data_IF_454341928135
#
_entry.id   IF_454341928135
#
_cell.length_a   1.000
_cell.length_b   1.000
_cell.length_c   1.000
_cell.angle_alpha   90.00
_cell.angle_beta   90.00
_cell.angle_gamma   90.00
#
_symmetry.space_group_name_H-M   'P 1'
#
loop_
_entity.id
_entity.type
_entity.pdbx_description
1 polymer ?
#
# COMPACT_ATOMS: atom_id res chain seq x y z
N UNK A 1 -4.14 15.59 3.54
CA UNK A 1 -2.94 15.25 3.41
C UNK A 1 -2.27 14.30 2.73
N UNK A 2 -1.11 14.85 1.97
CA UNK A 2 -0.89 13.26 0.67
C UNK A 2 -0.46 12.04 1.50
N UNK A 3 -0.96 10.77 1.25
CA UNK A 3 -0.48 9.35 1.98
C UNK A 3 -0.08 8.37 0.76
N UNK A 4 0.96 7.93 1.44
CA UNK A 4 1.37 6.97 -0.32
C UNK A 4 0.18 6.10 -0.83
N UNK A 5 -0.06 5.92 -2.11
CA UNK A 5 -0.69 4.96 -2.22
C UNK A 5 -0.70 3.39 -2.16
N UNK A 6 -1.59 3.07 -2.70
CA UNK A 6 -1.26 1.17 -2.92
C UNK A 6 -0.33 0.48 -3.55
N UNK A 7 -0.23 1.69 -4.73
CA UNK A 7 0.44 1.20 -5.85
C UNK A 7 1.86 1.51 -5.47
N UNK A 8 2.26 2.46 -4.57
CA UNK A 8 3.43 2.87 -4.21
C UNK A 8 4.06 2.20 -3.37
N UNK A 9 3.52 1.87 -2.06
CA UNK A 9 4.04 0.18 -1.11
C UNK A 9 4.12 -0.83 -1.49
N UNK A 10 3.00 -0.96 -3.08
CA UNK A 10 3.55 -2.25 -3.70
C UNK A 10 5.18 -2.07 -4.39
N UNK A 11 5.37 -1.03 -4.78
CA UNK A 11 6.25 -0.94 -5.95
C UNK A 11 8.01 -0.98 -4.37
N UNK A 12 7.86 -1.00 -3.33
CA UNK A 12 8.44 -0.91 -2.09
C UNK A 12 8.88 -2.26 -1.88
N UNK A 13 7.73 -3.14 -1.48
CA UNK A 13 7.28 -4.74 -1.96
C UNK A 13 8.56 -5.22 -2.85
N UNK A 14 7.92 -5.04 -3.82
CA UNK A 14 8.27 -5.73 -5.31
C UNK A 14 10.11 -5.21 -5.14
N UNK A 15 10.34 -4.23 -4.97
CA UNK A 15 11.92 -3.85 -4.45
C UNK A 15 12.59 -4.72 -3.49
N UNK A 16 12.15 -4.87 -2.75
CA UNK A 16 12.53 -5.60 -1.33
C UNK A 16 13.11 -7.04 -1.44
N UNK A 17 11.64 -7.53 -2.11
CA UNK A 17 12.05 -8.93 -2.74
C UNK A 17 12.88 -9.44 -3.54
N UNK A 18 13.46 -8.19 -4.91
CA UNK A 18 14.32 -8.54 -5.42
C UNK A 18 15.81 -8.62 -5.11
N UNK A 19 15.73 -7.96 -3.66
CA UNK A 19 16.76 -7.75 -2.78
C UNK A 19 17.76 -6.71 -3.03
N UNK A 20 17.23 -5.60 -4.03
CA UNK A 20 17.55 -4.36 -4.20
C UNK A 20 17.65 -3.32 -3.62
N UNK A 21 18.74 -3.41 -2.56
CA UNK A 21 18.87 -2.78 -1.67
C UNK A 21 19.00 -1.19 -1.79
N UNK A 22 19.90 -0.93 -2.85
CA UNK A 22 20.12 0.33 -3.70
C UNK A 22 19.13 0.92 -4.23
N UNK A 23 18.16 0.27 -4.90
CA UNK A 23 16.86 0.84 -5.83
C UNK A 23 15.79 1.03 -4.29
N UNK A 24 15.68 -0.01 -3.13
CA UNK A 24 15.15 0.07 -2.02
C UNK A 24 15.19 1.87 -1.22
N UNK A 25 16.03 2.01 -0.91
CA UNK A 25 16.58 2.81 -0.51
C UNK A 25 16.28 4.58 -1.03
N UNK A 26 16.75 4.57 -2.47
CA UNK A 26 16.58 5.79 -2.98
C UNK A 26 15.44 5.28 -3.27
N UNK A 27 13.98 4.70 -3.53
CA UNK A 27 12.92 5.22 -3.59
C UNK A 27 12.32 5.48 -2.19
N UNK A 28 12.63 4.84 -0.78
CA UNK A 28 12.48 5.33 0.47
C UNK A 28 13.05 6.89 0.65
N UNK A 29 14.31 7.39 0.28
CA UNK A 29 14.55 8.84 0.55
C UNK A 29 13.75 9.87 -0.53
N UNK A 30 13.19 9.89 -1.32
CA UNK A 30 12.07 10.30 -2.24
C UNK A 30 10.88 10.05 -1.84
N UNK A 31 10.19 9.23 -0.95
CA UNK A 31 9.00 9.18 -0.63
C UNK A 31 9.31 9.89 0.70
N UNK A 32 10.54 9.71 1.72
CA UNK A 32 10.33 10.57 2.65
C UNK A 32 10.03 12.03 2.36
N UNK A 33 10.39 12.69 1.82
CA UNK A 33 10.19 14.25 0.54
C UNK A 33 8.91 14.08 0.95
N UNK A 34 8.37 13.50 -0.49
CA UNK A 34 6.84 13.19 -1.09
C UNK A 34 5.85 13.10 0.05
N UNK A 35 5.90 12.36 0.89
CA UNK A 35 4.75 12.01 2.08
C UNK A 35 4.85 11.95 3.30
N UNK A 36 6.35 13.22 3.60
CA UNK A 36 6.47 13.51 4.61
C UNK A 36 5.65 13.56 5.94
N UNK A 37 4.42 13.50 5.80
CA UNK A 37 3.22 13.56 6.85
C UNK A 37 2.64 11.67 7.19
N UNK A 38 2.86 10.90 6.42
CA UNK A 38 2.61 9.77 6.22
C UNK A 38 3.68 8.98 7.24
N UNK A 39 3.13 8.86 8.44
CA UNK A 39 3.90 8.96 9.92
C UNK A 39 4.03 6.91 9.56
N UNK A 40 3.13 6.33 9.27
CA UNK A 40 3.00 4.84 9.03
C UNK A 40 4.32 4.38 7.87
N UNK A 41 4.14 5.13 6.84
CA UNK A 41 4.94 5.16 5.63
C UNK A 41 6.52 5.56 6.62
N UNK A 42 6.65 6.46 6.78
CA UNK A 42 8.11 7.54 7.47
C UNK A 42 8.35 6.21 8.40
N UNK A 43 7.47 5.66 9.32
CA UNK A 43 8.00 4.51 10.49
C UNK A 43 8.98 3.32 9.71
N UNK A 44 8.22 2.79 8.99
CA UNK A 44 8.94 1.90 7.66
C UNK A 44 10.23 2.07 7.40
N UNK A 45 10.14 3.17 6.67
CA UNK A 45 11.52 3.88 6.03
C UNK A 45 12.96 4.08 7.17
N UNK A 46 12.21 4.56 8.49
CA UNK A 46 13.44 4.45 9.93
C UNK A 46 14.05 2.99 9.61
N UNK A 47 12.85 2.23 10.25
CA UNK A 47 13.19 0.93 10.45
C UNK A 47 13.97 0.29 9.35
N UNK A 48 14.09 0.24 8.37
CA UNK A 48 14.85 0.04 6.91
C UNK A 48 15.87 0.76 6.89
N UNK A 49 16.52 1.75 7.34
CA UNK A 49 17.44 2.48 7.43
C UNK A 49 18.64 1.58 8.63
N UNK A 50 17.82 1.67 9.38
CA UNK A 50 18.07 0.77 10.99
C UNK A 50 18.76 -0.50 10.36
N UNK A 51 17.74 -1.29 9.67
CA UNK A 51 18.23 -2.84 9.05
C UNK A 51 19.99 -2.30 8.32
N UNK A 52 19.86 -1.39 7.22
CA UNK A 52 21.18 -0.87 6.66
C UNK A 52 22.56 -0.72 7.22
N UNK A 53 22.23 -0.12 8.51
CA UNK A 53 23.07 -0.62 9.32
C UNK A 53 23.36 -1.35 10.47
N UNK A 54 23.00 -1.93 10.49
CA UNK A 54 22.82 -3.34 11.67
C UNK A 54 22.91 -4.84 11.00
N UNK A 55 22.05 -4.63 9.91
CA UNK A 55 22.09 -5.96 8.95
C UNK A 55 21.27 -7.03 9.14
N UNK A 56 20.80 -7.02 10.49
CA UNK A 56 19.46 -7.57 11.01
C UNK A 56 18.43 -8.28 10.47
N UNK A 57 18.24 -9.31 10.09
CA UNK A 57 17.40 -9.92 9.20
C UNK A 57 15.93 -9.66 9.92
N UNK A 58 16.11 -9.80 11.27
CA UNK A 58 14.63 -9.43 11.98
C UNK A 58 13.81 -8.35 11.84
N UNK A 59 14.86 -7.45 11.67
CA UNK A 59 14.27 -6.28 11.01
C UNK A 59 13.54 -6.18 9.81
N UNK A 60 13.94 -7.13 8.43
CA UNK A 60 13.81 -6.72 7.69
C UNK A 60 12.31 -7.76 7.13
N UNK A 61 12.13 -8.62 7.94
CA UNK A 61 10.81 -9.58 8.18
C UNK A 61 9.64 -8.66 8.60
N UNK A 62 10.28 -8.16 9.83
CA UNK A 62 9.25 -7.35 10.24
C UNK A 62 9.13 -5.64 9.63
N UNK A 63 9.97 -5.83 8.75
CA UNK A 63 9.99 -4.31 7.63
C UNK A 63 8.92 -5.10 6.24
N UNK A 64 8.66 -5.86 6.07
CA UNK A 64 8.44 -6.80 4.97
C UNK A 64 6.42 -7.24 5.38
N UNK A 65 6.53 -7.57 7.04
CA UNK A 65 5.30 -7.32 7.42
C UNK A 65 4.03 -6.06 7.65
N UNK A 66 4.77 -5.03 7.90
CA UNK A 66 4.70 -3.68 8.23
C UNK A 66 4.06 -2.88 7.21
N UNK A 67 4.98 -3.33 5.45
CA UNK A 67 4.84 -2.70 4.56
C UNK A 67 3.27 -3.88 3.92
N UNK A 68 3.40 -5.05 4.60
CA UNK A 68 1.89 -5.79 3.64
C UNK A 68 0.82 -5.10 4.42
N UNK A 69 1.00 -5.00 5.70
CA UNK A 69 -0.15 -4.19 6.56
C UNK A 69 -0.68 -3.08 6.23
N UNK A 70 0.07 -1.92 5.80
CA UNK A 70 0.41 -0.75 5.18
C UNK A 70 -0.66 -1.19 3.68
N UNK A 71 -0.03 -2.23 3.09
CA UNK A 71 -0.56 -2.12 1.34
C UNK A 71 -1.89 -2.38 1.90
N UNK A 72 -2.13 -3.34 2.42
CA UNK A 72 -3.93 -3.96 2.90
C UNK A 72 -4.60 -2.91 3.36
N UNK A 73 -4.40 -1.84 4.25
CA UNK A 73 -5.35 -0.97 4.53
C UNK A 73 -5.17 0.31 3.74
N UNK A 74 -4.11 0.62 2.72
CA UNK A 74 -4.08 1.38 2.02
C UNK A 74 -5.01 1.09 0.48
N UNK A 75 -4.77 -0.19 0.09
CA UNK A 75 -6.06 -0.88 -0.48
C UNK A 75 -7.52 -1.09 0.01
N UNK A 76 -7.86 -1.32 0.90
CA UNK A 76 -9.06 -0.87 1.26
C UNK A 76 -9.43 0.05 1.53
N UNK A 77 -8.73 1.53 1.93
CA UNK A 77 -9.10 3.12 1.66
C UNK A 77 -9.43 3.04 0.40
N UNK A 78 -8.68 2.83 -0.68
CA UNK A 78 -8.61 3.17 -2.48
C UNK A 78 -9.65 2.74 -2.76
N UNK A 79 -9.91 1.09 -2.00
CA UNK A 79 -11.56 0.80 -2.43
C UNK A 79 -12.47 0.81 -1.69
N UNK A 80 -12.29 1.57 -0.95
CA UNK A 80 -13.73 2.16 0.02
C UNK A 80 -14.80 2.94 -0.92
N UNK A 81 -14.97 2.77 -2.14
CA UNK A 81 -16.46 3.46 -2.59
C UNK A 81 -17.62 2.59 -2.43
N UNK A 82 -17.37 1.46 -1.14
CA UNK A 82 -18.42 1.08 -0.60
C UNK A 82 -19.15 1.94 0.40
N UNK A 83 -19.60 2.77 0.38
CA UNK A 83 -20.35 4.14 0.76
C UNK A 83 -21.42 4.48 -0.60
N UNK A 84 -20.82 4.01 -1.75
CA UNK A 84 -22.02 4.16 -2.55
C UNK A 84 -22.61 2.77 -3.64
N UNK A 85 -23.86 2.03 -3.22
CA UNK A 85 -23.99 2.03 -4.73
C UNK A 85 -24.03 -0.06 -4.86
N UNK A 86 -24.23 -0.32 -4.06
CA UNK A 86 -24.73 -1.86 -4.30
C UNK A 86 -26.59 -2.25 -4.34
N UNK A 87 -27.10 -1.26 -4.72
CA UNK A 87 -28.50 -1.14 -5.04
C UNK A 87 -29.08 -0.25 -6.34
N UNK A 88 -28.11 0.13 -6.89
CA UNK A 88 -28.49 0.90 -8.53
C UNK A 88 -27.32 1.04 -9.18
N UNK A 89 -26.76 -0.84 -9.43
CA UNK A 89 -26.05 -0.58 -10.63
C UNK A 89 -26.66 -1.24 -11.90
N UNK A 90 -28.01 -1.49 -12.07
CA UNK A 90 -28.96 -1.99 -12.97
C UNK A 90 -30.48 -0.98 -13.08
N UNK A 91 -30.58 -0.20 -13.41
CA UNK A 91 -31.72 0.17 -13.84
C UNK A 91 -31.86 -0.33 -15.26
N UNK A 92 -32.09 -1.35 -15.46
CA UNK A 92 -32.77 -2.02 -16.44
C UNK A 92 -32.72 -3.79 -16.76
N UNK A 93 -32.73 -4.42 -15.69
CA UNK A 93 -32.94 -5.64 -15.65
C UNK A 93 -34.04 -6.52 -15.15
N UNK A 94 -35.37 -5.36 -14.59
CA UNK A 94 -36.08 -6.20 -14.31
C UNK A 94 -37.77 -5.92 -15.19
N UNK A 95 -37.34 -6.43 -16.35
CA UNK A 95 -37.90 -6.29 -17.44
C UNK A 95 -38.13 -7.20 -18.26
N UNK A 96 -38.25 -8.93 -18.18
CA UNK A 96 -38.69 -9.56 -18.74
C UNK A 96 -39.05 -11.01 -17.75
N UNK A 97 -40.16 -10.82 -17.57
CA UNK A 97 -40.81 -12.34 -17.33
C UNK A 97 -42.33 -11.78 -16.72
N UNK A 98 -43.56 -11.07 -17.91
CA UNK A 98 -44.58 -11.12 -18.44
C UNK A 98 -45.22 -11.63 -19.40
N UNK A 99 -44.99 -12.58 -20.27
CA UNK A 99 -45.43 -13.52 -21.26
C UNK A 99 -45.26 -15.13 -20.80
N UNK A 100 -46.24 -15.82 -19.95
CA UNK A 100 -47.45 -15.88 -20.98
C UNK A 100 -48.26 -16.91 -20.02
#
# INVERSE_FOLDING_TARGET
MITASYYVIRNISDALEKKDLTEVKEIFEKFMERYRNDLELRRICEEFMEYLESGDEEILEKIKEDLEKLRNARRIRSQGGTGLWHRDRRPGLGRFMLIT
#
